data_IF_266468895004
#
_entry.id   IF_266468895004
#
_cell.length_a   1.000
_cell.length_b   1.000
_cell.length_c   1.000
_cell.angle_alpha   90.00
_cell.angle_beta   90.00
_cell.angle_gamma   90.00
#
_symmetry.space_group_name_H-M   'P 1'
#
loop_
_entity.id
_entity.type
_entity.pdbx_description
1 polymer ?
#
# COMPACT_ATOMS: atom_id res chain seq x y z
N UNK A 1 27.11 -20.21 11.71
CA UNK A 1 25.62 -19.28 10.11
C UNK A 1 25.45 -20.60 9.36
N UNK A 2 24.76 -21.04 9.19
CA UNK A 2 24.78 -22.48 8.48
C UNK A 2 24.04 -21.73 6.78
N UNK A 3 24.63 -21.72 5.84
CA UNK A 3 24.83 -21.47 4.55
C UNK A 3 22.97 -22.12 4.06
N UNK A 4 22.15 -20.60 3.50
CA UNK A 4 20.82 -21.30 2.98
C UNK A 4 20.72 -22.06 1.93
N UNK A 5 19.75 -23.19 2.13
CA UNK A 5 19.65 -24.33 1.43
C UNK A 5 19.66 -23.71 -0.23
N UNK A 6 20.08 -24.07 -1.27
CA UNK A 6 19.64 -23.87 -2.91
C UNK A 6 18.27 -23.62 -3.02
N UNK A 7 17.04 -24.67 -2.27
CA UNK A 7 15.72 -24.63 -2.35
C UNK A 7 15.19 -23.27 -1.81
N UNK A 8 16.02 -22.51 -0.43
CA UNK A 8 15.44 -21.55 0.15
C UNK A 8 15.91 -20.81 -0.31
N UNK A 9 16.65 -20.16 -1.08
CA UNK A 9 17.31 -19.36 -1.76
C UNK A 9 16.52 -19.41 -3.07
N UNK A 10 16.10 -20.09 -4.32
CA UNK A 10 15.12 -19.77 -5.17
C UNK A 10 13.72 -19.72 -4.72
N UNK A 11 13.57 -19.75 -3.61
CA UNK A 11 12.17 -19.14 -2.94
C UNK A 11 11.80 -17.60 -2.70
N UNK A 12 13.10 -17.26 -2.03
CA UNK A 12 13.10 -16.68 -1.75
C UNK A 12 13.27 -15.36 -2.79
N UNK A 13 13.96 -15.83 -3.69
CA UNK A 13 14.55 -15.00 -5.03
C UNK A 13 12.71 -14.88 -5.66
N UNK A 14 12.37 -15.72 -5.95
CA UNK A 14 10.49 -16.04 -6.49
C UNK A 14 9.95 -15.43 -5.88
N UNK A 15 10.00 -14.85 -4.59
CA UNK A 15 8.61 -14.13 -3.71
C UNK A 15 9.47 -12.70 -3.64
N UNK A 16 10.36 -12.25 -3.82
CA UNK A 16 11.01 -11.12 -3.72
C UNK A 16 11.04 -10.76 -5.62
N UNK A 17 10.65 -11.60 -6.93
CA UNK A 17 10.82 -11.11 -7.93
C UNK A 17 9.04 -10.61 -7.86
N UNK A 18 7.90 -11.44 -7.09
CA UNK A 18 6.91 -10.93 -7.44
C UNK A 18 6.19 -9.65 -7.02
N UNK A 19 7.07 -9.40 -5.82
CA UNK A 19 7.14 -7.98 -4.98
C UNK A 19 7.60 -6.97 -5.90
N UNK A 20 8.86 -6.91 -6.42
CA UNK A 20 9.39 -6.03 -7.70
C UNK A 20 8.83 -6.01 -8.94
N UNK A 21 8.22 -6.89 -9.37
CA UNK A 21 6.97 -6.77 -10.38
C UNK A 21 6.12 -6.05 -10.36
N UNK A 22 5.71 -6.24 -9.13
CA UNK A 22 4.01 -5.95 -8.77
C UNK A 22 4.18 -4.10 -8.88
N UNK A 23 5.78 -3.56 -7.88
CA UNK A 23 6.12 -2.46 -7.99
C UNK A 23 6.30 -1.49 -9.24
N UNK A 24 7.03 -2.71 -9.93
CA UNK A 24 7.70 -1.91 -11.13
C UNK A 24 6.50 -1.90 -12.14
N UNK A 25 5.38 -2.71 -12.66
CA UNK A 25 4.71 -2.31 -13.16
C UNK A 25 3.35 -1.68 -12.77
N UNK A 26 2.81 -1.06 -11.59
CA UNK A 26 2.53 -0.29 -10.91
C UNK A 26 3.01 0.97 -11.55
N UNK A 27 4.28 1.26 -10.99
CA UNK A 27 4.78 2.63 -11.32
C UNK A 27 5.14 2.87 -13.27
N UNK A 28 5.50 1.79 -13.59
CA UNK A 28 5.53 1.94 -15.26
C UNK A 28 3.87 2.10 -15.90
N UNK A 29 2.51 1.59 -15.13
CA UNK A 29 1.48 2.09 -16.03
C UNK A 29 1.34 3.57 -15.29
N UNK A 30 1.43 3.84 -14.29
CA UNK A 30 1.48 5.03 -13.99
C UNK A 30 2.48 6.16 -14.57
N UNK A 31 3.31 5.84 -14.99
CA UNK A 31 4.29 6.68 -15.90
C UNK A 31 3.70 6.77 -17.39
N UNK A 32 3.04 5.81 -17.72
CA UNK A 32 2.66 5.66 -19.19
C UNK A 32 1.48 6.43 -19.02
N UNK A 33 0.83 6.23 -17.94
CA UNK A 33 -0.58 7.11 -17.73
C UNK A 33 -0.34 8.68 -17.58
N UNK A 34 0.77 9.20 -17.42
CA UNK A 34 0.91 10.51 -16.99
C UNK A 34 0.40 10.49 -15.74
N UNK A 35 -0.05 9.45 -14.49
CA UNK A 35 -0.32 9.69 -13.28
C UNK A 35 1.26 10.52 -12.19
N UNK A 36 0.54 11.35 -11.72
CA UNK A 36 1.81 11.79 -10.45
C UNK A 36 2.48 10.53 -9.57
N UNK A 37 3.28 10.53 -9.60
CA UNK A 37 4.46 12.40 -9.94
C UNK A 37 5.58 12.17 -11.13
N UNK A 38 4.72 11.37 -12.09
CA UNK A 38 5.59 11.45 -13.40
C UNK A 38 4.66 11.92 -14.39
N UNK A 39 3.64 12.66 -13.94
CA UNK A 39 2.84 13.65 -14.77
C UNK A 39 1.41 14.26 -13.99
N UNK A 40 0.36 14.99 -14.31
CA UNK A 40 -0.03 16.27 -13.89
C UNK A 40 -1.55 15.30 -13.61
N UNK A 41 -1.66 13.93 -14.18
CA UNK A 41 -3.17 13.70 -14.07
C UNK A 41 -2.75 12.44 -12.63
N UNK A 42 -3.82 13.40 -11.46
CA UNK A 42 -3.96 12.06 -10.24
C UNK A 42 -5.07 11.28 -10.19
N UNK A 43 -4.36 10.05 -9.77
CA UNK A 43 -5.37 9.32 -9.11
C UNK A 43 -6.39 9.54 -8.24
N UNK A 44 -6.03 10.36 -7.19
CA UNK A 44 -6.97 11.01 -6.12
C UNK A 44 -7.92 11.51 -6.69
N UNK A 45 -9.30 10.76 -6.83
CA UNK A 45 -10.57 10.64 -7.24
C UNK A 45 -11.44 10.50 -5.97
N UNK A 46 -12.31 10.65 -6.15
CA UNK A 46 -13.90 10.39 -5.25
C UNK A 46 -13.50 11.03 -3.56
N UNK A 47 -13.35 9.78 -2.92
CA UNK A 47 -13.48 9.62 -1.68
C UNK A 47 -12.02 10.13 -1.16
N UNK A 48 -11.09 9.51 -1.90
CA UNK A 48 -9.36 9.54 -1.69
C UNK A 48 -9.27 10.95 -1.43
N UNK A 49 -9.72 11.49 -2.54
CA UNK A 49 -9.59 13.42 -2.85
C UNK A 49 -10.31 14.01 -1.43
N UNK A 50 -11.16 13.54 -1.58
CA UNK A 50 -12.43 14.59 -0.46
C UNK A 50 -11.79 14.18 0.54
N UNK A 51 -11.57 12.93 1.57
CA UNK A 51 -11.84 12.48 2.63
C UNK A 51 -10.51 12.10 3.19
N UNK A 52 -9.66 11.03 1.96
CA UNK A 52 -8.58 10.44 2.64
C UNK A 52 -7.45 11.34 3.24
N UNK A 53 -7.20 12.17 2.05
CA UNK A 53 -5.85 12.64 1.87
C UNK A 53 -6.31 13.55 3.62
N UNK A 54 -7.00 14.51 3.54
CA UNK A 54 -7.84 14.72 5.42
C UNK A 54 -7.63 14.17 6.18
N UNK A 55 -8.08 13.04 6.39
CA UNK A 55 -7.33 11.85 7.69
C UNK A 55 -6.50 11.69 7.09
N UNK A 56 -5.14 11.16 6.36
CA UNK A 56 -4.31 11.06 6.55
C UNK A 56 -3.22 12.09 6.95
N UNK A 57 -3.55 13.31 6.66
CA UNK A 57 -2.98 14.94 7.31
C UNK A 57 -3.14 14.94 8.76
N UNK A 58 -4.29 14.89 9.09
CA UNK A 58 -4.74 14.70 10.91
C UNK A 58 -4.14 13.50 11.34
N UNK A 59 -4.27 12.30 11.02
CA UNK A 59 -3.40 11.08 11.49
C UNK A 59 -1.85 11.27 11.86
N UNK A 60 -1.07 12.03 10.46
CA UNK A 60 0.14 12.11 10.56
C UNK A 60 0.33 13.32 11.64
N UNK A 61 -0.65 14.21 12.03
CA UNK A 61 -0.37 15.18 12.89
C UNK A 61 -0.53 14.26 14.42
N UNK A 62 -1.43 13.25 14.49
CA UNK A 62 -1.34 12.10 15.84
C UNK A 62 -0.49 11.56 15.88
N UNK A 63 0.43 10.91 14.75
CA UNK A 63 1.45 9.90 14.96
C UNK A 63 2.69 11.09 15.30
N UNK A 64 2.87 12.63 15.14
CA UNK A 64 3.69 13.93 15.76
C UNK A 64 3.47 14.34 16.93
N UNK A 65 2.80 13.29 17.83
CA UNK A 65 2.01 14.17 18.90
C UNK A 65 1.41 15.46 18.56
N UNK A 66 0.86 16.14 17.68
CA UNK A 66 0.48 17.52 17.54
C UNK A 66 -0.69 17.06 17.36
N UNK A 67 -1.68 16.52 17.68
CA UNK A 67 -3.25 16.07 17.74
C UNK A 67 -3.55 14.87 18.52
N UNK A 68 -4.86 14.83 19.19
CA UNK A 68 -5.12 13.76 19.49
C UNK A 68 -5.89 12.73 19.05
N UNK A 69 -5.52 11.54 19.51
CA UNK A 69 -6.31 10.40 18.76
C UNK A 69 -7.79 10.11 18.88
N UNK A 70 -8.15 10.59 20.36
CA UNK A 70 -9.23 10.24 21.30
C UNK A 70 -10.17 11.41 20.52
N UNK A 71 -9.86 12.54 20.05
CA UNK A 71 -10.99 13.24 19.74
C UNK A 71 -10.04 14.38 19.09
N UNK A 72 -11.23 14.86 18.01
CA UNK A 72 -10.82 16.06 17.57
C UNK A 72 -12.02 17.21 17.26
N UNK A 73 -11.63 18.56 16.86
CA UNK A 73 -12.58 19.40 16.41
C UNK A 73 -12.05 19.63 15.23
N UNK A 74 -11.35 19.17 14.38
CA UNK A 74 -10.84 19.35 12.60
C UNK A 74 -12.35 18.18 12.11
N UNK A 75 -13.17 17.58 13.03
CA UNK A 75 -13.62 16.67 12.28
C UNK A 75 -15.47 16.91 12.66
N UNK A 76 -15.83 17.17 11.87
CA UNK A 76 -17.20 17.94 11.58
C UNK A 76 -17.27 18.67 12.78
N UNK A 77 -18.09 18.87 14.19
CA UNK A 77 -18.55 19.66 14.90
C UNK A 77 -17.67 19.37 15.94
N UNK A 78 -16.95 18.24 15.79
CA UNK A 78 -16.23 17.55 16.85
C UNK A 78 -16.39 16.34 17.55
N UNK A 79 -15.59 15.27 17.50
CA UNK A 79 -16.05 13.96 17.57
C UNK A 79 -14.87 13.04 18.02
N UNK A 80 -15.42 11.51 18.34
CA UNK A 80 -14.12 11.18 19.34
C UNK A 80 -13.87 10.43 18.14
N UNK A 81 -12.29 9.93 17.87
CA UNK A 81 -11.63 9.95 16.45
C UNK A 81 -11.11 8.40 16.29
N UNK A 82 -11.87 8.00 17.24
CA UNK A 82 -11.77 6.65 17.11
C UNK A 82 -12.26 5.45 16.00
N UNK A 83 -13.50 5.84 15.74
CA UNK A 83 -14.76 5.15 14.70
C UNK A 83 -13.27 5.30 13.63
N UNK A 84 -13.25 6.88 13.38
CA UNK A 84 -12.25 6.86 12.05
C UNK A 84 -10.83 6.23 11.82
N UNK A 85 -10.35 6.31 13.20
CA UNK A 85 -8.92 5.34 12.81
C UNK A 85 -9.37 3.94 12.85
N UNK A 86 -9.94 3.51 13.34
CA UNK A 86 -10.76 1.67 13.39
C UNK A 86 -11.40 1.74 11.82
N UNK A 87 -11.88 2.51 11.40
CA UNK A 87 -11.99 2.59 9.70
C UNK A 87 -11.09 2.81 8.80
N UNK A 88 -10.61 3.52 8.45
CA UNK A 88 -9.75 4.33 7.91
C UNK A 88 -8.63 3.70 7.45
N UNK A 89 -7.85 4.18 9.10
CA UNK A 89 -6.57 4.25 9.29
C UNK A 89 -6.14 3.23 10.05
N UNK A 90 -6.36 2.30 10.77
CA UNK A 90 -5.86 1.32 11.21
C UNK A 90 -4.93 0.14 10.57
N UNK A 91 -4.56 0.55 9.48
CA UNK A 91 -3.60 -0.41 8.49
C UNK A 91 -1.55 0.09 8.82
N UNK A 92 -1.42 -0.85 9.16
CA UNK A 92 0.56 -0.59 9.75
C UNK A 92 0.87 -0.11 8.51
N UNK A 93 0.32 0.13 7.24
CA UNK A 93 1.33 0.71 5.98
C UNK A 93 0.76 2.76 6.28
N UNK A 94 -0.06 2.80 7.00
CA UNK A 94 -0.82 4.16 7.49
C UNK A 94 0.40 4.79 8.28
N UNK A 95 1.01 4.32 9.04
CA UNK A 95 2.01 4.30 10.13
C UNK A 95 3.62 5.57 9.10
N UNK A 96 3.57 4.87 8.06
CA UNK A 96 4.51 5.77 7.02
C UNK A 96 4.15 6.68 6.74
N UNK A 97 2.81 7.68 6.71
CA UNK A 97 2.50 8.93 6.86
C UNK A 97 3.42 9.75 7.39
N UNK A 98 3.81 9.31 8.54
CA UNK A 98 4.58 10.60 9.79
C UNK A 98 5.92 10.84 8.54
N UNK A 99 6.36 9.72 7.89
CA UNK A 99 8.00 10.29 7.30
C UNK A 99 7.68 11.04 5.98
N UNK A 100 6.41 11.57 5.27
CA UNK A 100 6.20 12.12 4.83
C UNK A 100 5.75 14.19 4.89
N UNK A 101 6.46 14.64 4.47
CA UNK A 101 5.86 15.80 4.63
C UNK A 101 4.40 16.19 3.88
N UNK A 102 3.71 17.13 5.12
CA UNK A 102 1.98 17.53 4.56
C UNK A 102 1.48 17.66 3.00
N UNK A 103 2.83 18.65 2.32
CA UNK A 103 2.83 18.68 0.73
C UNK A 103 2.42 17.68 0.26
N UNK A 104 3.00 16.70 0.45
CA UNK A 104 3.15 15.29 -0.35
C UNK A 104 2.75 14.00 0.12
N UNK A 105 1.23 14.23 1.02
CA UNK A 105 0.71 13.11 1.21
C UNK A 105 -0.02 12.48 0.32
N UNK A 106 0.00 13.11 -1.35
CA UNK A 106 -0.09 12.35 -2.87
C UNK A 106 0.66 11.36 -3.35
N UNK A 107 1.80 12.27 -2.68
CA UNK A 107 3.02 10.82 -2.68
C UNK A 107 3.51 9.61 -1.93
N UNK A 108 2.84 10.15 -0.68
CA UNK A 108 2.97 8.77 0.37
C UNK A 108 1.57 8.10 0.34
N UNK A 109 0.55 8.36 -0.67
CA UNK A 109 -0.89 7.34 -1.24
C UNK A 109 0.13 6.60 -2.18
N UNK A 110 0.40 6.94 -3.29
CA UNK A 110 1.03 6.80 -4.61
C UNK A 110 2.48 5.49 -3.77
N UNK A 111 3.13 5.75 -3.05
CA UNK A 111 4.21 5.00 -2.43
C UNK A 111 3.35 3.67 -1.65
N UNK A 112 2.18 4.08 -0.48
CA UNK A 112 1.91 2.79 0.10
C UNK A 112 0.95 1.90 -1.22
N UNK A 113 0.49 2.80 -1.87
CA UNK A 113 -0.27 1.57 -2.92
C UNK A 113 0.58 0.51 -3.89
N UNK A 114 1.98 1.45 -4.09
CA UNK A 114 2.60 0.38 -4.38
C UNK A 114 3.32 -0.38 -3.82
N UNK A 115 3.65 -0.29 -2.55
CA UNK A 115 4.05 -1.34 -0.95
C UNK A 115 3.26 -2.26 -1.35
N UNK A 116 1.25 -1.83 -0.83
CA UNK A 116 0.30 -2.51 -0.80
C UNK A 116 0.16 -3.65 -1.63
N UNK A 117 0.30 -3.30 -3.56
CA UNK A 117 0.24 -4.23 -4.43
C UNK A 117 1.42 -5.26 -4.02
N UNK A 118 2.80 -4.79 -3.83
CA UNK A 118 3.67 -5.55 -3.92
C UNK A 118 3.53 -6.63 -2.90
N UNK A 119 3.08 -6.56 -1.34
CA UNK A 119 2.88 -7.35 -0.72
C UNK A 119 1.25 -8.51 -0.90
N UNK A 120 0.63 -7.50 -1.44
CA UNK A 120 -0.62 -8.62 -2.16
C UNK A 120 -0.33 -9.61 -3.44
N UNK A 121 0.74 -9.18 -3.97
CA UNK A 121 0.97 -10.39 -4.63
C UNK A 121 1.95 -11.43 -4.10
N UNK A 122 2.99 -11.10 -3.07
CA UNK A 122 3.93 -12.01 -2.52
C UNK A 122 2.77 -13.11 -1.68
N UNK A 123 1.79 -12.36 -0.92
CA UNK A 123 1.26 -13.27 -0.38
C UNK A 123 -0.13 -14.35 -1.06
N UNK A 124 -0.61 -13.62 -2.26
CA UNK A 124 -1.52 -14.28 -2.86
C UNK A 124 -0.55 -15.85 -3.97
N UNK A 125 0.92 -15.34 -4.11
CA UNK A 125 1.44 -16.51 -4.91
C UNK A 125 2.20 -17.60 -4.13
N UNK A 126 2.21 -17.13 -2.21
CA UNK A 126 2.33 -17.76 -1.94
C UNK A 126 1.11 -18.82 -0.94
N UNK A 127 0.12 -18.02 -0.86
CA UNK A 127 -1.29 -18.68 -0.81
C UNK A 127 -1.58 -19.80 -1.65
N UNK A 128 -1.36 -19.48 -3.16
CA UNK A 128 -1.46 -20.06 -4.25
C UNK A 128 -0.79 -21.76 -4.73
N UNK A 129 0.94 -21.12 -4.33
CA UNK A 129 1.70 -22.05 -4.18
C UNK A 129 1.07 -23.28 -3.06
N UNK A 130 0.87 -22.98 -1.28
CA UNK A 130 1.25 -23.82 -0.74
C UNK A 130 -0.82 -24.65 -0.81
N UNK A 131 -1.48 -23.55 -1.10
CA UNK A 131 -2.99 -24.31 -1.07
C UNK A 131 -3.06 -24.84 -2.58
N UNK A 132 -2.70 -24.83 -3.65
CA UNK A 132 -2.88 -25.54 -4.63
C UNK A 132 -2.07 -26.35 -5.29
N UNK A 133 -0.55 -25.96 -4.70
CA UNK A 133 0.68 -26.89 -5.22
C UNK A 133 1.12 -26.47 -6.96
N UNK A 134 0.16 -25.41 -7.01
CA UNK A 134 1.22 -24.66 -8.46
C UNK A 134 2.64 -24.44 -8.85
N UNK A 135 2.86 -24.50 -9.95
CA UNK A 135 4.47 -24.48 -10.26
C UNK A 135 4.58 -22.94 -10.25
N UNK A 136 5.93 -22.65 -10.00
CA UNK A 136 6.19 -21.02 -9.65
C UNK A 136 5.46 -20.04 -11.10
N UNK A 137 5.71 -20.32 -12.08
CA UNK A 137 5.51 -19.61 -13.29
C UNK A 137 3.46 -19.73 -13.12
N UNK A 138 2.80 -20.57 -12.78
CA UNK A 138 1.47 -20.48 -12.82
C UNK A 138 0.96 -19.50 -11.68
N UNK A 139 1.97 -20.04 -10.47
CA UNK A 139 1.63 -19.21 -9.15
C UNK A 139 1.74 -17.92 -9.13
N UNK A 140 2.92 -17.44 -10.23
CA UNK A 140 2.90 -15.74 -10.63
C UNK A 140 2.34 -15.24 -11.19
N UNK A 141 1.38 -15.80 -12.44
CA UNK A 141 0.35 -15.41 -13.15
C UNK A 141 -0.58 -15.23 -12.65
N UNK A 142 -1.21 -16.20 -11.53
CA UNK A 142 -2.51 -16.02 -11.16
C UNK A 142 -2.64 -15.21 -10.16
N UNK A 143 -1.74 -14.78 -9.05
CA UNK A 143 -1.09 -14.30 -7.95
C UNK A 143 -1.14 -12.49 -8.74
N UNK A 144 -0.37 -12.45 -9.89
CA UNK A 144 -0.67 -11.00 -10.49
C UNK A 144 -2.10 -10.64 -10.97
N UNK A 145 -2.63 -11.61 -11.67
CA UNK A 145 -4.55 -10.94 -12.04
C UNK A 145 -5.04 -10.88 -10.50
N UNK A 146 -4.65 -11.66 -9.77
CA UNK A 146 -5.36 -11.34 -8.53
C UNK A 146 -5.02 -10.06 -7.94
N UNK A 147 -3.51 -9.64 -8.16
CA UNK A 147 -3.26 -8.26 -7.31
C UNK A 147 -3.91 -7.69 -8.35
N UNK A 148 -4.11 -7.30 -10.00
CA UNK A 148 -4.34 -6.16 -9.81
C UNK A 148 -6.20 -6.38 -10.63
N UNK A 149 -6.58 -7.17 -10.48
CA UNK A 149 -8.25 -7.14 -10.35
C UNK A 149 -8.70 -5.93 -9.70
N UNK A 150 -9.95 -5.44 -10.05
CA UNK A 150 -10.18 -4.28 -9.50
C UNK A 150 -11.73 -5.15 -8.93
N UNK A 151 -11.37 -4.58 -7.76
CA UNK A 151 -12.24 -5.25 -6.56
C UNK A 151 -12.20 -4.34 -5.43
#
# INVERSE_FOLDING_TARGET
MTRPNNSTLKNVAFYAACFTFSIALFVALSAAGHVYPFGDNSFLTNDLKYQYIDFFAWFRRVLLGEASLRYSFSQGLGMNTWGLYSYYLASPFNLLCALFPADKLTLFVFVISALKLGCIHISSAWYVQKRFGLPKPAAFLLSLSFTFCSW
#
